data_IF_937001822458
#
_entry.id   IF_937001822458
#
_cell.length_a   1.000
_cell.length_b   1.000
_cell.length_c   1.000
_cell.angle_alpha   90.00
_cell.angle_beta   90.00
_cell.angle_gamma   90.00
#
_symmetry.space_group_name_H-M   'P 1'
#
loop_
_entity.id
_entity.type
_entity.pdbx_description
1 polymer ?
#
# COMPACT_ATOMS: atom_id res chain seq x y z
N UNK A 1 14.00 -43.51 -34.41
CA UNK A 1 13.32 -42.24 -34.58
C UNK A 1 14.85 -41.28 -34.58
N UNK A 2 15.06 -39.98 -35.55
CA UNK A 2 16.23 -39.14 -35.29
C UNK A 2 15.45 -38.36 -34.22
N UNK A 3 16.80 -38.60 -33.34
CA UNK A 3 16.65 -37.40 -32.52
C UNK A 3 16.73 -36.11 -33.44
N UNK A 4 15.93 -35.02 -33.23
CA UNK A 4 16.29 -33.50 -33.69
C UNK A 4 17.48 -32.71 -32.62
N UNK A 5 18.56 -32.44 -33.97
CA UNK A 5 19.42 -31.69 -32.69
C UNK A 5 18.80 -30.23 -32.19
N UNK A 6 19.34 -29.82 -30.86
CA UNK A 6 19.28 -28.51 -30.09
C UNK A 6 19.47 -27.38 -30.43
N UNK A 7 18.52 -27.26 -30.57
CA UNK A 7 18.11 -25.52 -31.47
C UNK A 7 18.10 -24.39 -30.36
N UNK A 8 18.82 -23.28 -30.56
CA UNK A 8 19.05 -22.29 -29.42
C UNK A 8 17.84 -21.22 -29.80
N UNK A 9 16.56 -20.94 -29.45
CA UNK A 9 15.74 -19.91 -29.39
C UNK A 9 16.07 -18.62 -28.69
N UNK A 10 16.24 -17.63 -29.28
CA UNK A 10 16.20 -16.21 -28.32
C UNK A 10 14.64 -16.39 -27.93
N UNK A 11 14.80 -16.14 -26.20
CA UNK A 11 13.38 -16.23 -25.69
C UNK A 11 13.22 -14.71 -24.83
N UNK A 12 12.38 -13.73 -25.12
CA UNK A 12 11.79 -12.57 -24.02
C UNK A 12 11.80 -12.76 -23.07
N UNK A 13 12.22 -13.06 -21.89
CA UNK A 13 11.51 -13.17 -20.29
C UNK A 13 11.12 -11.93 -19.81
N UNK A 14 9.87 -11.92 -19.54
CA UNK A 14 9.40 -10.34 -18.86
C UNK A 14 10.31 -10.51 -17.91
N UNK A 15 10.86 -8.94 -17.07
CA UNK A 15 12.09 -8.41 -15.85
C UNK A 15 10.56 -7.82 -14.98
N UNK A 16 10.29 -8.33 -13.75
CA UNK A 16 9.62 -7.38 -13.23
C UNK A 16 10.06 -5.83 -13.34
N UNK A 17 9.70 -4.55 -13.49
CA UNK A 17 10.17 -3.27 -13.21
C UNK A 17 10.18 -2.77 -11.69
N UNK A 18 10.92 -2.74 -11.17
CA UNK A 18 10.75 -1.91 -9.69
C UNK A 18 9.68 -0.99 -9.63
N UNK A 19 9.17 -0.45 -8.74
CA UNK A 19 8.11 0.69 -8.51
C UNK A 19 9.45 1.48 -7.70
N UNK A 20 9.12 3.17 -8.64
CA UNK A 20 9.88 3.61 -7.53
C UNK A 20 9.42 4.92 -6.53
N UNK A 21 8.23 4.34 -5.81
CA UNK A 21 7.53 5.24 -5.31
C UNK A 21 8.17 4.94 -3.57
N UNK A 22 8.08 5.85 -3.04
CA UNK A 22 8.66 5.97 -1.67
C UNK A 22 7.78 5.63 -0.82
N UNK A 23 8.20 4.76 0.57
CA UNK A 23 6.77 4.17 0.85
C UNK A 23 6.07 5.03 1.52
N UNK A 24 4.31 4.92 2.00
CA UNK A 24 3.73 5.66 2.53
C UNK A 24 3.74 5.37 4.02
N UNK A 25 3.82 6.57 4.93
CA UNK A 25 4.43 6.69 6.36
C UNK A 25 2.85 5.71 6.74
N UNK A 26 2.87 5.28 7.75
CA UNK A 26 1.54 5.20 8.79
C UNK A 26 1.47 6.24 9.50
N UNK A 27 0.31 6.99 9.55
CA UNK A 27 -0.27 7.81 10.56
C UNK A 27 -0.30 7.16 12.20
N UNK A 28 0.06 8.60 12.84
CA UNK A 28 -0.10 8.01 14.39
C UNK A 28 -1.84 8.17 14.56
N UNK A 29 -2.17 6.72 14.59
CA UNK A 29 -3.33 7.18 14.45
C UNK A 29 -4.70 7.32 15.80
N UNK A 30 -5.45 8.45 16.34
CA UNK A 30 -6.02 9.07 17.00
C UNK A 30 -6.77 8.22 17.97
N UNK A 31 -6.66 6.90 17.90
CA UNK A 31 -7.43 6.34 18.31
C UNK A 31 -6.54 5.34 19.41
N UNK A 32 -5.15 5.52 19.13
CA UNK A 32 -3.87 4.77 19.61
C UNK A 32 -4.33 4.91 21.06
N UNK A 33 -4.41 5.81 21.70
CA UNK A 33 -4.20 6.32 23.10
C UNK A 33 -5.27 5.86 23.80
N UNK A 34 -6.84 5.69 23.10
CA UNK A 34 -7.83 5.72 23.85
C UNK A 34 -7.84 4.76 25.12
N UNK A 35 -8.65 4.68 26.22
CA UNK A 35 -8.71 3.81 27.39
C UNK A 35 -9.95 3.70 27.15
N UNK A 36 -10.53 2.68 27.95
CA UNK A 36 -12.27 2.31 27.82
C UNK A 36 -12.66 3.17 29.17
N UNK A 37 -11.92 3.56 30.44
CA UNK A 37 -12.54 4.12 30.77
C UNK A 37 -12.66 5.76 30.10
N UNK A 38 -12.57 6.26 28.85
CA UNK A 38 -12.30 7.27 28.30
C UNK A 38 -14.06 7.91 28.41
N UNK A 39 -14.37 9.05 28.42
CA UNK A 39 -15.97 9.11 28.23
C UNK A 39 -16.30 8.99 26.69
N UNK A 40 -17.36 9.36 26.73
CA UNK A 40 -18.23 8.98 25.39
C UNK A 40 -17.74 10.26 24.00
N UNK A 41 -17.43 11.15 24.79
CA UNK A 41 -16.90 12.99 23.73
C UNK A 41 -15.28 12.59 23.47
N UNK A 42 -14.93 12.12 24.72
CA UNK A 42 -13.23 11.71 24.05
C UNK A 42 -12.91 10.74 22.83
N UNK A 43 -13.68 9.39 23.46
CA UNK A 43 -13.84 8.77 22.22
C UNK A 43 -14.59 9.21 20.86
N UNK A 44 -15.88 9.82 20.68
CA UNK A 44 -16.31 10.02 19.21
C UNK A 44 -14.97 11.06 18.89
N UNK A 45 -14.74 12.19 19.49
CA UNK A 45 -13.62 13.03 18.76
C UNK A 45 -12.37 12.00 18.45
N UNK A 46 -11.41 11.05 18.69
CA UNK A 46 -10.76 10.64 18.71
C UNK A 46 -11.62 9.85 17.14
N UNK A 47 -12.53 9.05 17.67
CA UNK A 47 -12.51 8.14 16.12
C UNK A 47 -13.09 8.95 15.08
N UNK A 48 -13.94 10.45 14.95
CA UNK A 48 -14.14 11.52 13.78
C UNK A 48 -12.28 11.79 13.56
N UNK A 49 -11.70 12.09 14.58
CA UNK A 49 -9.96 11.99 13.83
C UNK A 49 -9.66 11.12 13.20
N UNK A 50 -9.46 9.70 13.25
CA UNK A 50 -9.16 9.05 12.66
C UNK A 50 -9.80 8.59 11.59
N UNK A 51 -11.07 8.98 11.43
CA UNK A 51 -11.62 8.80 10.26
C UNK A 51 -11.18 9.76 8.68
N UNK A 52 -11.23 10.76 9.34
CA UNK A 52 -10.05 11.61 8.52
C UNK A 52 -8.75 11.65 8.54
N UNK A 53 -7.87 11.14 8.68
CA UNK A 53 -6.48 10.32 8.77
C UNK A 53 -6.70 9.31 8.00
N UNK A 54 -7.72 8.76 7.93
CA UNK A 54 -7.81 7.15 7.35
C UNK A 54 -7.79 7.62 5.48
N UNK A 55 -9.13 8.47 5.39
CA UNK A 55 -9.54 9.12 4.23
C UNK A 55 -7.98 9.77 3.53
N UNK A 56 -7.54 10.43 4.14
CA UNK A 56 -5.96 10.58 3.68
C UNK A 56 -4.60 9.78 2.88
N UNK A 57 -4.81 8.87 4.03
CA UNK A 57 -4.00 7.51 4.27
C UNK A 57 -4.38 6.67 2.91
N UNK A 58 -5.68 6.44 2.74
CA UNK A 58 -6.10 5.51 1.64
C UNK A 58 -5.80 6.85 0.30
N UNK A 59 -6.11 7.92 0.11
CA UNK A 59 -5.85 9.06 -0.89
C UNK A 59 -4.17 8.64 -1.22
N UNK A 60 -3.59 8.79 -0.31
CA UNK A 60 -1.85 8.97 -0.57
C UNK A 60 -1.35 7.32 -1.19
N UNK A 61 -1.97 6.11 -0.14
CA UNK A 61 -2.01 4.84 -0.98
C UNK A 61 -2.24 4.65 -2.37
N UNK A 62 -3.20 4.88 -2.67
CA UNK A 62 -3.97 4.89 -3.78
C UNK A 62 -3.11 5.97 -5.34
N UNK A 63 -2.45 7.49 -4.76
CA UNK A 63 -1.47 7.89 -5.52
C UNK A 63 -0.43 7.41 -5.48
N UNK A 64 0.79 6.74 -4.50
CA UNK A 64 1.25 5.47 -4.66
C UNK A 64 1.26 4.62 -5.59
N UNK A 65 0.16 3.84 -5.53
CA UNK A 65 -0.20 2.88 -6.60
C UNK A 65 -0.55 3.05 -7.53
N UNK A 66 -1.13 4.09 -8.35
CA UNK A 66 -0.78 4.69 -9.50
C UNK A 66 -0.02 5.06 -10.00
N UNK A 67 1.46 5.70 -8.95
CA UNK A 67 2.53 6.18 -9.28
C UNK A 67 3.38 4.63 -9.89
N UNK A 68 3.18 3.32 -9.47
CA UNK A 68 3.84 2.16 -9.47
C UNK A 68 3.18 1.67 -10.69
N UNK A 69 1.97 2.04 -11.46
CA UNK A 69 1.25 1.33 -12.69
C UNK A 69 1.59 2.47 -13.72
N UNK A 70 2.26 3.35 -13.74
CA UNK A 70 2.49 4.54 -14.75
C UNK A 70 4.11 4.15 -15.04
#
# INVERSE_FOLDING_TARGET
RQEAEPRTVRVDVPVAVPCRVPPVEVPAWATAGLKKSDDIQTKVRALLAERLQRIGYEAQLLAANRACQN
#
